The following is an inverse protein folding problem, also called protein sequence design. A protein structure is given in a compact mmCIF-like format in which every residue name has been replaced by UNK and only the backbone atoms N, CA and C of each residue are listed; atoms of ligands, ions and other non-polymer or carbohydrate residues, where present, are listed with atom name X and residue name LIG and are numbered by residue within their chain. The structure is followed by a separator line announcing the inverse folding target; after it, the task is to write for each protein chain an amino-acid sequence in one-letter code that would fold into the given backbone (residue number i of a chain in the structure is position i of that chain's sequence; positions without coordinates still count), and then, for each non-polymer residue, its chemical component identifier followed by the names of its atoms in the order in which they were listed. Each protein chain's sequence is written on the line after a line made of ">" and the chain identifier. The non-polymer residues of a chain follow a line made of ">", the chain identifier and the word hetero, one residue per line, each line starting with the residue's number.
data_IF_231611174275
#
_entry.id   IF_231611174275
#
_cell.length_a   1.000
_cell.length_b   1.000
_cell.length_c   1.000
_cell.angle_alpha   90.00
_cell.angle_beta   90.00
_cell.angle_gamma   90.00
#
_symmetry.space_group_name_H-M   'P 1'
#
loop_
_entity.id
_entity.type
_entity.pdbx_description
1 polymer ?
#
# COMPACT_ATOMS: atom_id res chain seq x y z
N UNK A 1 17.57 -1.71 2.03
CA UNK A 1 16.80 -0.74 3.37
C UNK A 1 16.49 -2.31 3.75
N UNK A 2 16.24 -1.68 5.70
CA UNK A 2 16.35 -2.96 6.52
C UNK A 2 14.81 -3.26 7.13
N UNK A 3 14.04 -2.88 6.28
CA UNK A 3 12.71 -2.90 6.69
C UNK A 3 11.70 -3.04 5.35
N UNK A 4 12.16 -3.48 4.20
CA UNK A 4 11.46 -3.35 3.00
C UNK A 4 10.28 -4.35 2.91
N UNK A 5 10.64 -5.31 4.55
CA UNK A 5 9.07 -6.59 4.46
C UNK A 5 8.08 -5.62 5.22
N UNK A 6 7.98 -4.68 5.71
CA UNK A 6 7.51 -3.93 6.92
C UNK A 6 6.61 -2.71 5.80
N UNK A 7 6.95 -2.58 4.86
CA UNK A 7 6.20 -1.52 3.81
C UNK A 7 5.31 -2.70 2.91
N UNK A 8 5.37 -3.79 2.50
CA UNK A 8 4.68 -4.60 2.36
C UNK A 8 3.30 -5.19 3.03
N UNK A 9 3.55 -4.64 3.98
CA UNK A 9 2.05 -5.29 5.48
C UNK A 9 0.79 -4.48 4.60
N UNK A 10 0.07 -5.08 4.41
CA UNK A 10 -1.21 -4.34 3.89
C UNK A 10 -1.77 -3.40 4.17
N UNK A 11 -1.71 -3.77 6.02
CA UNK A 11 -1.94 -2.34 6.94
C UNK A 11 -1.42 -1.03 6.85
N UNK A 12 -0.14 -1.47 6.68
CA UNK A 12 0.71 0.15 6.74
C UNK A 12 0.61 0.57 5.19
N UNK A 13 0.25 -0.58 4.16
CA UNK A 13 -0.06 0.44 3.14
C UNK A 13 -1.20 1.19 2.81
N UNK A 14 -2.49 0.46 3.81
CA UNK A 14 -3.78 1.28 3.63
C UNK A 14 -3.76 2.77 4.80
N UNK A 15 -2.61 2.63 5.25
CA UNK A 15 -2.31 3.48 6.43
C UNK A 15 -1.85 5.19 5.53
N UNK A 16 -0.67 4.47 4.92
CA UNK A 16 0.39 5.22 4.28
C UNK A 16 -0.53 6.15 3.11
N UNK A 17 -1.76 5.57 2.68
CA UNK A 17 -2.28 5.38 1.42
C UNK A 17 -3.31 6.75 1.56
N UNK A 18 -4.45 6.57 2.84
CA UNK A 18 -5.42 7.58 3.39
C UNK A 18 -4.53 8.81 4.55
N UNK A 19 -3.32 8.43 4.37
CA UNK A 19 -2.39 9.55 5.01
C UNK A 19 -2.09 10.72 3.95
N UNK A 20 -1.61 10.28 2.43
CA UNK A 20 -1.28 10.63 1.31
C UNK A 20 -2.60 11.34 0.77
N UNK A 21 -3.84 10.31 0.66
CA UNK A 21 -5.14 11.25 0.23
C UNK A 21 -5.28 12.17 0.65
N UNK A 22 -4.97 12.79 1.87
CA UNK A 22 -5.23 13.98 3.11
C UNK A 22 -3.87 14.58 3.18
N UNK A 23 -2.69 14.76 3.25
CA UNK A 23 -1.86 15.51 3.28
C UNK A 23 -0.61 15.03 2.37
N UNK A 24 -0.93 15.42 0.87
CA UNK A 24 -0.29 15.31 -0.27
C UNK A 24 1.25 15.61 -0.05
N UNK A 25 1.77 16.29 0.70
CA UNK A 25 2.92 17.10 0.91
C UNK A 25 3.74 16.41 2.41
N UNK A 26 2.86 15.74 3.04
CA UNK A 26 3.24 14.91 4.56
C UNK A 26 4.50 13.72 4.10
N UNK A 27 5.32 13.53 5.01
CA UNK A 27 5.89 12.22 4.69
C UNK A 27 4.95 11.18 6.11
N UNK A 28 4.61 10.08 5.18
CA UNK A 28 4.29 9.23 6.30
C UNK A 28 5.20 8.30 6.98
N UNK A 29 5.10 7.99 8.54
CA UNK A 29 5.78 7.53 9.02
C UNK A 29 5.07 6.39 10.01
N UNK A 30 5.81 5.41 10.27
CA UNK A 30 5.54 4.05 10.70
C UNK A 30 6.29 3.49 11.64
N UNK A 31 5.90 3.07 13.03
CA UNK A 31 6.74 2.17 13.65
C UNK A 31 7.14 0.72 13.12
N UNK A 32 8.42 0.23 13.04
CA UNK A 32 9.28 -0.77 12.55
C UNK A 32 9.81 -1.36 13.46
N UNK A 33 10.54 -2.57 13.45
CA UNK A 33 11.26 -2.86 14.45
C UNK A 33 12.74 -2.61 14.76
N UNK A 34 13.14 -1.64 13.86
CA UNK A 34 14.44 -1.18 13.85
C UNK A 34 14.39 0.60 14.14
N UNK A 35 12.98 1.30 13.64
CA UNK A 35 12.82 2.71 13.82
C UNK A 35 11.30 2.76 14.09
N UNK A 36 10.99 3.41 15.11
CA UNK A 36 9.91 3.96 15.57
C UNK A 36 9.16 5.10 14.65
N UNK A 37 10.10 5.55 13.76
CA UNK A 37 9.64 6.75 12.75
C UNK A 37 9.91 6.23 11.26
N UNK A 38 9.91 5.41 11.16
CA UNK A 38 10.69 4.57 9.67
C UNK A 38 9.68 5.70 8.86
N UNK A 39 10.49 6.02 7.65
CA UNK A 39 10.26 7.21 6.58
C UNK A 39 9.66 5.86 5.55
N UNK A 40 8.03 6.57 4.90
CA UNK A 40 7.65 5.85 3.72
C UNK A 40 7.46 6.60 2.88
N UNK A 41 7.73 7.08 1.99
CA UNK A 41 7.31 8.13 1.29
C UNK A 41 6.75 7.60 -0.02
N UNK A 42 5.86 8.66 -0.63
CA UNK A 42 5.21 8.17 -1.28
C UNK A 42 5.83 7.15 -2.58
N UNK A 43 6.66 7.71 -3.37
CA UNK A 43 7.46 7.14 -4.47
C UNK A 43 7.14 4.96 -4.10
N UNK A 44 7.62 4.73 -2.82
CA UNK A 44 8.06 3.69 -2.70
C UNK A 44 6.65 2.97 -2.34
N UNK A 45 5.67 3.87 -1.38
CA UNK A 45 3.99 3.40 -1.29
C UNK A 45 3.58 2.95 -2.61
N UNK A 46 3.94 3.64 -3.97
CA UNK A 46 3.16 3.40 -5.24
C UNK A 46 3.94 1.74 -5.73
N UNK A 47 5.14 2.19 -5.44
CA UNK A 47 5.76 0.51 -5.46
C UNK A 47 5.17 -0.53 -4.89
N UNK A 48 4.89 -0.15 -3.52
CA UNK A 48 4.53 -1.25 -2.87
C UNK A 48 2.61 -1.63 -3.28
N UNK A 49 2.13 -0.88 -3.38
CA UNK A 49 0.71 -0.73 -3.93
C UNK A 49 0.86 -1.22 -5.13
N UNK A 50 1.64 -1.12 -6.35
CA UNK A 50 2.09 -1.88 -7.79
C UNK A 50 1.82 -3.40 -7.63
N UNK A 51 2.75 -3.60 -6.64
CA UNK A 51 3.54 -5.06 -6.00
C UNK A 51 2.00 -6.08 -5.47
N UNK A 52 1.51 -5.11 -4.47
CA UNK A 52 0.21 -5.55 -3.95
C UNK A 52 -1.10 -6.08 -4.91
N UNK A 53 -1.44 -4.80 -5.85
CA UNK A 53 -2.14 -5.34 -6.98
C UNK A 53 -2.03 -6.02 -7.39
N UNK A 54 -0.86 -6.42 -7.72
CA UNK A 54 -0.44 -7.46 -8.70
C UNK A 54 -0.36 -8.68 -7.93
N UNK A 55 -0.16 -9.39 -6.37
CA UNK A 55 -0.56 -10.24 -6.22
C UNK A 55 -1.92 -9.95 -6.09
N UNK A 56 -2.91 -9.69 -5.62
CA UNK A 56 -4.49 -9.72 -5.74
C UNK A 56 -5.17 -9.84 -7.02
N UNK A 57 -4.00 -9.67 -8.27
CA UNK A 57 -4.79 -9.81 -9.35
C UNK A 57 -4.07 -11.57 -9.78
N UNK A 58 -3.19 -12.13 -9.26
CA UNK A 58 -2.55 -13.54 -9.44
C UNK A 58 -3.93 -14.33 -8.38
N UNK A 59 -4.18 -14.09 -7.21
CA UNK A 59 -5.22 -14.27 -6.20
C UNK A 59 -6.48 -14.94 -6.62
N UNK A 60 -6.97 -13.59 -7.65
CA UNK A 60 -8.27 -13.48 -8.32
C UNK A 60 -8.24 -14.28 -9.20
N UNK A 61 -7.05 -14.53 -10.05
CA UNK A 61 -6.98 -15.40 -10.98
C UNK A 61 -6.74 -17.12 -10.51
N UNK A 62 -6.48 -17.18 -9.43
CA UNK A 62 -6.27 -18.73 -9.01
C UNK A 62 -7.58 -18.81 -8.24
N UNK A 63 -8.36 -18.08 -7.55
CA UNK A 63 -8.80 -18.22 -6.76
C UNK A 63 -10.18 -17.10 -6.45
N UNK A 64 -10.92 -16.79 -7.85
CA UNK A 64 -12.00 -15.22 -7.64
C UNK A 64 -12.79 -15.43 -6.70
N UNK A 65 -12.72 -14.72 -6.34
CA UNK A 65 -13.86 -13.96 -4.61
C UNK A 65 -14.30 -12.53 -5.06
N UNK A 66 -15.56 -12.96 -4.96
CA UNK A 66 -16.55 -11.30 -4.48
C UNK A 66 -15.69 -10.47 -3.84
N UNK A 67 -14.93 -10.58 -2.71
CA UNK A 67 -14.29 -9.41 -1.70
C UNK A 67 -13.05 -9.51 -2.23
N UNK A 68 -12.12 -10.34 -3.33
CA UNK A 68 -10.73 -10.06 -4.24
C UNK A 68 -11.24 -8.76 -5.03
N UNK A 69 -12.12 -9.22 -5.78
CA UNK A 69 -12.52 -8.53 -6.90
C UNK A 69 -12.94 -6.98 -6.50
N UNK A 70 -13.52 -6.52 -5.64
CA UNK A 70 -14.25 -5.67 -4.56
C UNK A 70 -12.70 -4.78 -4.13
N UNK A 71 -11.73 -5.66 -3.32
CA UNK A 71 -10.71 -4.77 -2.65
C UNK A 71 -9.90 -4.15 -4.23
N UNK A 72 -9.20 -5.01 -4.94
CA UNK A 72 -8.97 -4.60 -6.03
C UNK A 72 -9.28 -3.19 -6.72
N UNK A 73 -10.54 -3.18 -6.98
CA UNK A 73 -11.35 -2.13 -7.17
C UNK A 73 -10.85 -1.10 -6.74
N UNK A 74 -10.99 -1.05 -5.68
CA UNK A 74 -10.68 -0.19 -4.37
C UNK A 74 -9.65 0.25 -3.98
N UNK A 75 -8.31 -0.37 -4.50
CA UNK A 75 -6.96 -0.52 -4.50
C UNK A 75 -6.62 0.68 -6.02
N UNK A 76 -7.17 -0.16 -6.75
CA UNK A 76 -6.88 0.54 -8.34
C UNK A 76 -7.44 2.33 -8.33
N UNK A 77 -8.81 2.54 -7.97
CA UNK A 77 -8.83 4.15 -7.62
C UNK A 77 -8.45 4.99 -6.54
N UNK A 78 -8.05 4.26 -5.69
CA UNK A 78 -7.09 4.92 -4.84
C UNK A 78 -5.66 5.01 -5.17
N UNK A 79 -5.04 4.60 -6.05
CA UNK A 79 -4.39 4.61 -7.01
C UNK A 79 -4.01 5.61 -7.36
N UNK A 80 -4.78 5.90 -8.48
CA UNK A 80 -5.60 6.66 -9.46
C UNK A 80 -5.34 8.38 -8.71
N UNK A 81 -6.06 8.32 -7.32
CA UNK A 81 -5.74 9.73 -6.86
C UNK A 81 -4.68 9.37 -6.00
N UNK A 82 -3.73 9.09 -6.22
CA UNK A 82 -2.28 9.15 -5.62
C UNK A 82 -1.25 9.66 -6.22
N UNK A 83 -1.71 9.39 -7.81
CA UNK A 83 -0.90 9.91 -8.86
C UNK A 83 -0.96 11.08 -9.31
#
# INVERSE_FOLDING_TARGET
>A
MKCEFAKTNPLIIKQAMEFYLKNKNGLFTFVSLWNDEEPFPKDELLICLDVWIKQLKELHSTAPTIETELTLKNLLEKRRKLK
#
